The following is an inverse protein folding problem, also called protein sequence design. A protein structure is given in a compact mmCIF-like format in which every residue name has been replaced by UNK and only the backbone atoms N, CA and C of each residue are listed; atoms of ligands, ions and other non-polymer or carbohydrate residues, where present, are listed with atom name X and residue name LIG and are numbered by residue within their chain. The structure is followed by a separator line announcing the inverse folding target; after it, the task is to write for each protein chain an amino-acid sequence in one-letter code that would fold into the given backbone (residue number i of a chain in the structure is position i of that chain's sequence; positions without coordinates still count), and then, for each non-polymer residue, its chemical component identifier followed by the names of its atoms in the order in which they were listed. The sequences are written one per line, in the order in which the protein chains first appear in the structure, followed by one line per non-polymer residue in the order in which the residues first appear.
data_IF_320467388957
#
_entry.id   IF_320467388957
#
_cell.length_a   1.000
_cell.length_b   1.000
_cell.length_c   1.000
_cell.angle_alpha   90.00
_cell.angle_beta   90.00
_cell.angle_gamma   90.00
#
_symmetry.space_group_name_H-M   'P 1'
#
loop_
_entity.id
_entity.type
_entity.pdbx_description
1 polymer ?
#
# COMPACT_ATOMS: atom_id res chain seq x y z
N UNK A 1 -8.29 -7.49 13.37
CA UNK A 1 -7.21 -6.34 12.84
C UNK A 1 -6.11 -7.12 12.29
N UNK A 2 -6.08 -6.17 11.00
CA UNK A 2 -5.61 -7.20 9.68
C UNK A 2 -3.92 -6.12 9.84
N UNK A 3 -3.60 -4.76 10.24
CA UNK A 3 -2.42 -4.59 10.47
C UNK A 3 -2.68 -3.41 12.06
N UNK A 4 -1.61 -3.34 12.64
CA UNK A 4 -1.25 -3.03 14.54
C UNK A 4 0.26 -2.45 14.36
N UNK A 5 0.58 -1.20 14.27
CA UNK A 5 1.82 -0.50 14.73
C UNK A 5 1.30 -0.42 16.58
N UNK A 6 2.36 -0.76 17.07
CA UNK A 6 2.19 -0.25 18.38
C UNK A 6 3.31 0.27 18.57
N UNK A 7 4.29 1.44 19.42
CA UNK A 7 4.74 2.29 19.98
C UNK A 7 6.30 2.02 19.04
N UNK A 8 5.94 2.25 17.92
CA UNK A 8 7.03 2.08 16.64
C UNK A 8 8.04 3.29 16.52
N UNK A 9 9.30 3.38 16.77
CA UNK A 9 10.12 4.34 17.05
C UNK A 9 11.35 3.64 15.80
N UNK A 10 11.10 4.96 14.69
CA UNK A 10 12.73 4.77 14.00
C UNK A 10 13.54 5.66 13.91
N UNK A 11 14.83 5.14 13.49
CA UNK A 11 15.78 6.78 13.31
C UNK A 11 16.66 6.13 12.73
N UNK A 12 17.40 7.28 11.74
CA UNK A 12 18.55 6.93 10.93
C UNK A 12 19.43 7.45 11.06
N UNK A 13 20.91 6.56 10.94
CA UNK A 13 22.20 7.81 11.21
C UNK A 13 22.12 8.94 10.43
N UNK A 14 22.84 10.44 10.71
CA UNK A 14 22.57 12.04 10.41
C UNK A 14 23.60 12.36 10.79
N UNK A 15 25.18 11.72 10.26
CA UNK A 15 26.39 12.30 10.62
C UNK A 15 26.54 11.37 12.07
N UNK A 16 27.12 12.37 13.24
CA UNK A 16 27.79 12.16 14.08
C UNK A 16 26.04 11.74 14.94
N UNK A 17 25.24 12.31 14.50
CA UNK A 17 23.15 11.90 15.20
C UNK A 17 22.77 11.40 14.83
N UNK A 18 20.91 10.86 15.47
CA UNK A 18 20.18 10.18 14.43
C UNK A 18 19.29 11.36 14.80
N UNK A 19 18.83 10.91 13.10
CA UNK A 19 17.37 11.85 12.77
C UNK A 19 15.98 10.41 13.17
N UNK A 20 15.37 11.17 14.04
CA UNK A 20 13.93 10.34 14.59
C UNK A 20 13.21 10.12 13.52
N UNK A 21 12.80 9.36 12.63
CA UNK A 21 12.12 9.51 11.41
C UNK A 21 10.44 8.88 12.13
N UNK A 22 10.81 8.26 12.95
CA UNK A 22 8.97 7.85 13.95
C UNK A 22 9.35 7.93 15.28
N UNK A 23 8.61 8.31 16.04
CA UNK A 23 8.63 8.45 17.81
C UNK A 23 7.25 8.13 18.02
N UNK A 24 7.40 7.03 19.20
CA UNK A 24 6.45 6.07 19.37
C UNK A 24 5.54 6.17 18.49
N UNK A 25 4.91 5.75 17.36
CA UNK A 25 3.73 5.81 16.40
C UNK A 25 3.15 4.52 16.74
N UNK A 26 1.74 4.61 17.21
CA UNK A 26 1.10 3.78 17.10
C UNK A 26 -0.21 4.27 16.27
N UNK A 27 -0.53 2.89 14.95
CA UNK A 27 -1.80 2.71 14.31
C UNK A 27 -2.29 1.26 14.41
N UNK A 28 -3.85 1.79 14.14
CA UNK A 28 -4.49 0.50 14.35
C UNK A 28 -5.63 0.60 13.10
N UNK A 29 -5.07 -0.02 12.07
CA UNK A 29 -6.04 -0.38 10.92
C UNK A 29 -7.01 -1.67 10.88
N UNK A 30 -8.10 -1.93 11.34
CA UNK A 30 -9.34 -2.91 10.69
C UNK A 30 -8.98 -3.48 9.40
N UNK A 31 -9.94 -4.53 8.86
CA UNK A 31 -10.11 -5.16 8.05
C UNK A 31 -11.21 -4.77 7.38
N UNK A 32 -10.60 -4.36 6.18
CA UNK A 32 -11.93 -3.74 5.14
C UNK A 32 -12.55 -2.51 5.40
N UNK A 33 -11.04 -1.83 6.12
CA UNK A 33 -10.99 -0.31 6.20
C UNK A 33 -10.36 0.41 5.67
N UNK A 34 -9.93 1.42 5.26
CA UNK A 34 -9.09 2.11 4.66
C UNK A 34 -8.71 3.57 5.57
N UNK A 35 -7.34 3.59 6.13
CA UNK A 35 -6.88 4.92 7.04
C UNK A 35 -6.01 5.72 5.94
N UNK A 36 -6.44 6.67 5.66
CA UNK A 36 -5.12 7.91 5.55
C UNK A 36 -4.36 8.42 6.15
N UNK A 37 -3.47 8.41 5.45
CA UNK A 37 -1.95 8.98 6.89
C UNK A 37 -1.98 10.28 6.05
N UNK A 38 -1.69 11.45 6.13
CA UNK A 38 -1.20 12.90 6.00
C UNK A 38 -0.02 13.48 6.55
N UNK A 39 0.35 14.46 5.62
CA UNK A 39 0.89 15.02 6.84
C UNK A 39 2.53 15.77 5.48
N UNK A 40 2.84 16.64 5.80
CA UNK A 40 4.07 17.40 4.58
C UNK A 40 5.19 16.36 4.51
N UNK A 41 6.39 16.39 3.34
CA UNK A 41 7.21 15.71 3.13
C UNK A 41 8.40 15.88 4.11
N UNK A 42 8.83 15.07 4.20
CA UNK A 42 9.96 14.48 5.62
C UNK A 42 9.38 14.21 6.89
N UNK A 43 7.91 14.16 6.78
CA UNK A 43 6.98 13.66 8.57
C UNK A 43 7.22 12.68 8.52
N UNK A 44 8.01 11.62 7.96
CA UNK A 44 7.70 10.22 8.48
C UNK A 44 7.23 9.02 7.62
N UNK A 45 6.06 9.48 6.78
CA UNK A 45 5.15 8.98 5.89
C UNK A 45 6.27 7.69 5.60
N UNK A 46 6.57 8.30 4.94
CA UNK A 46 6.88 6.78 3.99
C UNK A 46 8.39 5.72 4.35
N UNK A 47 8.43 6.27 6.24
CA UNK A 47 8.93 5.38 6.97
C UNK A 47 8.09 4.58 7.70
N UNK A 48 7.04 5.00 7.74
CA UNK A 48 5.62 4.48 8.64
C UNK A 48 5.72 2.96 7.27
N UNK A 49 4.97 3.40 6.17
CA UNK A 49 4.93 2.28 4.88
C UNK A 49 5.96 1.90 5.17
N UNK A 50 7.08 1.53 5.02
CA UNK A 50 8.57 0.85 4.89
C UNK A 50 8.74 -0.01 6.44
N UNK A 51 8.26 0.24 7.13
CA UNK A 51 7.86 -0.42 8.73
C UNK A 51 6.49 -1.80 8.39
N UNK A 52 5.23 -0.84 7.90
CA UNK A 52 4.14 -1.79 7.68
C UNK A 52 4.56 -2.49 7.08
N UNK A 53 5.34 -2.68 5.65
CA UNK A 53 5.68 -2.89 4.93
C UNK A 53 6.69 -4.14 5.53
N UNK A 54 7.16 -4.03 6.30
CA UNK A 54 8.46 -4.82 7.30
C UNK A 54 9.75 -5.02 6.09
N UNK A 55 9.42 -4.03 5.42
CA UNK A 55 10.98 -3.51 4.84
C UNK A 55 12.30 -3.06 5.43
N UNK A 56 11.86 -2.85 6.50
CA UNK A 56 12.61 -1.76 7.88
C UNK A 56 12.12 -2.48 8.94
N UNK A 57 13.07 -2.96 9.73
CA UNK A 57 12.82 -2.98 11.20
C UNK A 57 12.78 -1.87 12.00
N UNK A 58 11.89 -1.81 12.66
CA UNK A 58 11.75 -0.77 13.53
C UNK A 58 13.05 -0.78 14.92
N UNK A 59 13.18 0.16 15.79
CA UNK A 59 14.40 0.43 16.46
C UNK A 59 13.77 -0.17 17.74
N UNK A 60 12.41 0.38 18.08
CA UNK A 60 11.33 -0.27 19.37
C UNK A 60 10.23 -0.13 18.48
N UNK A 61 9.32 -1.03 19.07
CA UNK A 61 7.90 -1.32 19.06
C UNK A 61 7.57 -2.68 18.60
N UNK A 62 6.42 -2.62 17.61
CA UNK A 62 6.00 -4.24 17.77
C UNK A 62 4.75 -3.38 16.12
N UNK A 63 4.90 -4.44 15.10
CA UNK A 63 4.16 -4.53 14.34
C UNK A 63 3.43 -6.19 14.19
N UNK A 64 2.15 -6.12 13.63
CA UNK A 64 1.62 -7.03 14.13
C UNK A 64 0.44 -7.22 12.80
N UNK A 65 0.80 -8.34 11.77
CA UNK A 65 -0.01 -8.34 10.35
C UNK A 65 -0.95 -9.40 10.67
N UNK A 66 -2.37 -9.58 10.36
CA UNK A 66 -2.94 -10.38 10.28
C UNK A 66 -2.91 -11.75 11.66
N UNK A 67 -3.13 -10.83 13.25
CA UNK A 67 -3.28 -11.14 14.08
C UNK A 67 -1.62 -12.16 14.38
N UNK A 68 -0.40 -11.87 13.71
CA UNK A 68 1.31 -12.22 13.53
C UNK A 68 2.27 -11.20 13.98
N UNK A 69 2.89 -11.41 14.78
CA UNK A 69 3.63 -10.36 15.53
C UNK A 69 4.91 -10.59 14.21
N UNK A 70 5.76 -9.57 13.66
CA UNK A 70 6.94 -9.67 13.12
C UNK A 70 7.72 -9.49 14.09
N UNK A 71 8.13 -9.63 15.27
CA UNK A 71 9.10 -9.58 16.21
C UNK A 71 9.97 -10.70 16.39
N UNK A 72 10.92 -11.13 16.26
CA UNK A 72 12.10 -12.25 15.94
C UNK A 72 11.56 -12.92 14.73
N UNK A 73 10.61 -12.89 13.64
CA UNK A 73 11.00 -13.03 12.45
C UNK A 73 11.90 -12.83 11.63
N UNK A 74 12.66 -14.58 11.24
CA UNK A 74 13.65 -14.37 10.02
C UNK A 74 13.69 -13.25 8.75
N UNK A 75 14.82 -12.73 8.02
CA UNK A 75 14.44 -12.46 6.85
C UNK A 75 13.94 -13.23 5.82
N UNK A 76 13.35 -14.39 6.41
CA UNK A 76 12.76 -15.46 4.83
C UNK A 76 11.01 -15.53 5.51
N UNK A 77 10.96 -15.53 6.76
CA UNK A 77 9.79 -15.35 7.04
C UNK A 77 9.05 -14.20 6.39
N UNK A 78 9.76 -12.49 6.63
CA UNK A 78 9.31 -11.54 6.98
C UNK A 78 9.07 -11.69 5.23
N UNK A 79 10.00 -12.00 4.20
CA UNK A 79 9.69 -12.10 2.78
C UNK A 79 8.74 -13.21 2.77
N UNK A 80 8.11 -14.25 2.76
CA UNK A 80 7.12 -14.65 3.01
C UNK A 80 6.54 -13.77 3.45
N UNK A 81 5.83 -13.32 4.52
CA UNK A 81 4.33 -12.77 4.99
C UNK A 81 4.34 -11.63 3.73
N UNK A 82 5.29 -10.78 3.73
CA UNK A 82 5.00 -9.92 2.77
C UNK A 82 4.82 -10.45 1.09
N UNK A 83 4.77 -11.24 0.40
CA UNK A 83 4.20 -11.70 -0.28
C UNK A 83 2.84 -12.43 -0.07
N UNK A 84 2.33 -12.81 0.38
CA UNK A 84 1.47 -13.39 0.87
C UNK A 84 0.49 -12.61 1.26
N UNK A 85 0.65 -11.67 2.62
CA UNK A 85 0.02 -10.82 3.18
C UNK A 85 -0.49 -9.20 2.80
N UNK A 86 0.57 -8.80 2.23
CA UNK A 86 1.10 -7.80 1.77
C UNK A 86 1.09 -7.09 0.23
N UNK A 87 0.12 -6.50 0.11
CA UNK A 87 0.18 -5.25 -1.43
C UNK A 87 0.72 -4.30 -0.99
N UNK A 88 1.34 -3.91 -2.48
CA UNK A 88 2.17 -2.43 -2.15
C UNK A 88 1.86 -1.83 -3.20
N UNK A 89 1.31 -0.32 -3.56
CA UNK A 89 0.97 0.61 -4.33
C UNK A 89 2.23 1.65 -4.44
N UNK A 90 3.14 1.99 -5.54
CA UNK A 90 3.95 2.57 -5.17
C UNK A 90 3.01 3.81 -6.06
N UNK A 91 4.49 4.89 -5.68
CA UNK A 91 3.75 6.32 -6.36
C UNK A 91 4.46 6.24 -7.88
N UNK A 92 5.37 5.42 -8.01
CA UNK A 92 5.40 5.08 -9.34
C UNK A 92 5.22 4.02 -9.63
N UNK A 93 4.33 3.56 -11.21
CA UNK A 93 3.91 2.22 -11.38
C UNK A 93 4.85 1.12 -11.26
N UNK A 94 6.29 1.41 -11.83
CA UNK A 94 7.12 0.50 -11.83
C UNK A 94 7.02 -0.51 -12.80
N UNK A 95 6.25 -0.48 -13.88
CA UNK A 95 6.11 -1.48 -14.96
C UNK A 95 7.16 -2.12 -15.61
N UNK A 96 6.99 -3.46 -15.84
CA UNK A 96 8.08 -3.83 -16.51
C UNK A 96 7.65 -3.52 -18.17
N UNK A 97 8.80 -2.33 -18.84
CA UNK A 97 8.07 -2.40 -20.30
C UNK A 97 7.85 -3.47 -21.04
N UNK A 98 8.64 -4.59 -20.82
CA UNK A 98 8.54 -6.27 -21.65
C UNK A 98 7.30 -6.75 -21.59
N UNK A 99 6.34 -6.51 -20.33
CA UNK A 99 5.05 -7.48 -19.94
C UNK A 99 4.32 -6.46 -20.19
N UNK A 100 3.43 -7.08 -20.99
CA UNK A 100 2.01 -6.55 -20.98
C UNK A 100 1.05 -6.23 -19.46
N UNK A 101 -0.15 -5.83 -19.67
CA UNK A 101 -0.91 -5.79 -18.26
C UNK A 101 -1.18 -6.69 -17.25
N UNK A 102 -2.00 -7.39 -18.20
CA UNK A 102 -2.17 -9.43 -17.63
C UNK A 102 -1.01 -9.81 -17.03
N UNK A 103 0.22 -9.79 -17.96
CA UNK A 103 1.22 -10.39 -17.55
C UNK A 103 2.13 -9.44 -15.83
N UNK A 104 1.60 -8.09 -16.08
CA UNK A 104 2.68 -7.67 -14.74
C UNK A 104 1.94 -8.53 -13.62
N UNK A 105 0.31 -8.51 -13.61
CA UNK A 105 -0.43 -9.22 -12.51
C UNK A 105 0.28 -11.02 -12.02
N UNK A 106 0.36 -11.62 -13.81
CA UNK A 106 0.56 -12.72 -13.70
C UNK A 106 1.56 -13.42 -12.80
N UNK A 107 2.87 -12.42 -13.23
CA UNK A 107 4.23 -12.85 -12.41
C UNK A 107 4.02 -12.89 -11.63
N UNK A 108 3.33 -11.96 -10.38
CA UNK A 108 3.37 -12.20 -8.53
C UNK A 108 2.59 -12.94 -8.34
N UNK A 109 1.37 -14.02 -8.99
CA UNK A 109 1.33 -15.45 -9.01
C UNK A 109 2.76 -16.13 -9.51
N UNK A 110 3.28 -15.70 -10.37
CA UNK A 110 4.17 -17.08 -10.31
C UNK A 110 4.97 -16.77 -9.12
N UNK A 111 5.38 -15.58 -8.84
CA UNK A 111 6.48 -15.73 -8.00
C UNK A 111 5.94 -16.69 -6.80
N UNK A 112 5.10 -16.53 -6.52
CA UNK A 112 4.08 -17.18 -5.37
C UNK A 112 3.99 -18.78 -5.17
N UNK A 113 4.00 -19.21 -6.49
CA UNK A 113 3.73 -20.57 -7.09
C UNK A 113 2.64 -20.97 -7.74
N UNK A 114 1.31 -20.42 -7.83
CA UNK A 114 0.58 -20.58 -8.33
C UNK A 114 0.40 -20.99 -9.71
N UNK A 115 -0.23 -22.18 -9.94
CA UNK A 115 -0.61 -22.06 -11.45
C UNK A 115 -1.01 -21.00 -12.79
N UNK A 116 -0.07 -21.16 -13.89
CA UNK A 116 -0.17 -19.96 -14.71
C UNK A 116 -1.76 -20.03 -15.25
N UNK A 117 -2.41 -21.04 -15.37
CA UNK A 117 -4.08 -20.56 -15.37
C UNK A 117 -4.96 -20.42 -14.21
N UNK A 118 -4.94 -20.65 -13.12
CA UNK A 118 -5.34 -19.79 -12.03
C UNK A 118 -5.09 -18.67 -11.84
N UNK A 119 -4.00 -17.89 -12.23
CA UNK A 119 -2.95 -16.85 -12.31
C UNK A 119 -3.27 -15.71 -13.60
N UNK A 120 -3.86 -16.26 -14.56
CA UNK A 120 -4.56 -15.51 -15.83
C UNK A 120 -5.79 -15.11 -15.68
N UNK A 121 -6.85 -16.33 -14.59
CA UNK A 121 -8.32 -15.82 -14.27
C UNK A 121 -8.33 -14.76 -13.15
N UNK A 122 -7.32 -14.80 -12.16
CA UNK A 122 -7.43 -13.88 -11.52
C UNK A 122 -6.80 -12.53 -11.77
N UNK A 123 -6.08 -12.44 -12.87
CA UNK A 123 -5.53 -11.01 -13.43
C UNK A 123 -6.41 -10.33 -13.93
N UNK A 124 -7.17 -11.49 -14.91
CA UNK A 124 -8.31 -10.76 -15.83
C UNK A 124 -9.29 -10.49 -15.30
N UNK A 125 -9.82 -10.63 -13.77
CA UNK A 125 -10.99 -10.50 -13.40
C UNK A 125 -10.36 -9.30 -12.38
N UNK A 126 -9.01 -8.93 -11.65
CA UNK A 126 -8.58 -7.80 -11.35
C UNK A 126 -8.56 -6.64 -12.34
N UNK A 127 -7.87 -6.97 -13.63
CA UNK A 127 -8.54 -6.05 -14.39
C UNK A 127 -9.82 -5.41 -14.81
N UNK A 128 -10.32 -6.49 -14.99
CA UNK A 128 -11.89 -6.17 -15.12
C UNK A 128 -12.00 -5.24 -14.22
N UNK A 129 -12.03 -5.41 -12.32
CA UNK A 129 -12.35 -5.03 -11.28
C UNK A 129 -11.71 -2.93 -11.50
N UNK A 130 -10.83 -2.72 -12.33
CA UNK A 130 -10.15 -1.40 -12.42
C UNK A 130 -10.12 -1.05 -13.61
N UNK A 131 -11.41 -1.58 -14.25
CA UNK A 131 -11.77 -0.64 -15.65
C UNK A 131 -10.85 -0.93 -16.95
N UNK A 132 -9.88 -2.09 -16.96
CA UNK A 132 -9.07 -2.74 -17.54
C UNK A 132 -8.74 -3.54 -18.55
N UNK A 133 -10.09 -4.74 -18.47
CA UNK A 133 -10.05 -5.33 -18.82
C UNK A 133 -9.88 -5.58 -20.99
N UNK A 134 -10.24 -5.07 -21.38
CA UNK A 134 -9.95 -4.62 -23.12
C UNK A 134 -8.43 -4.17 -22.79
N UNK A 135 -7.61 -3.62 -22.11
CA UNK A 135 -6.50 -3.75 -22.08
C UNK A 135 -5.27 -4.35 -21.47
N UNK A 136 -5.58 -5.26 -20.92
CA UNK A 136 -4.80 -6.59 -20.44
C UNK A 136 -3.86 -7.15 -21.27
N UNK A 137 -4.08 -6.87 -22.98
CA UNK A 137 -2.94 -7.57 -23.67
C UNK A 137 -1.68 -6.04 -24.16
N UNK A 138 -1.78 -5.00 -23.81
CA UNK A 138 -1.56 -3.50 -23.48
C UNK A 138 0.11 -3.63 -22.94
N UNK A 139 1.19 -3.21 -23.44
CA UNK A 139 2.48 -2.74 -22.81
C UNK A 139 2.45 -1.27 -22.04
N UNK A 140 3.18 -1.17 -20.21
CA UNK A 140 2.84 0.61 -20.01
C UNK A 140 3.12 1.50 -21.22
N UNK A 141 3.63 1.12 -22.48
CA UNK A 141 4.18 2.25 -23.25
C UNK A 141 2.75 2.59 -23.92
N UNK A 142 1.84 1.90 -24.12
CA UNK A 142 0.72 1.81 -24.54
C UNK A 142 -1.05 2.25 -24.02
N UNK A 143 -0.55 2.85 -22.80
CA UNK A 143 -1.11 2.32 -21.57
C UNK A 143 -1.23 4.36 -21.32
N UNK A 144 -1.95 5.37 -21.17
CA UNK A 144 -2.35 6.39 -20.20
C UNK A 144 -1.46 6.01 -18.62
N UNK A 145 -1.37 7.32 -17.51
CA UNK A 145 -0.81 7.53 -16.80
C UNK A 145 -1.74 6.67 -15.88
N UNK A 146 -3.06 7.11 -15.56
CA UNK A 146 -4.05 6.96 -14.56
C UNK A 146 -4.14 5.17 -15.45
N UNK A 147 -4.15 4.79 -16.48
CA UNK A 147 -4.20 3.36 -16.52
C UNK A 147 -3.12 2.55 -16.21
N UNK A 148 -1.85 3.24 -16.25
CA UNK A 148 -0.85 2.62 -15.57
C UNK A 148 -0.98 2.15 -13.86
N UNK A 149 -1.31 3.20 -13.14
CA UNK A 149 -1.70 3.16 -11.89
C UNK A 149 -2.84 2.22 -11.81
N UNK A 150 -3.85 2.06 -12.77
CA UNK A 150 -4.83 1.29 -12.47
C UNK A 150 -4.35 -0.43 -12.67
N UNK A 151 -3.45 -0.67 -13.30
CA UNK A 151 -2.75 -1.89 -13.21
C UNK A 151 -1.59 -1.89 -12.31
N UNK A 152 -0.93 -1.05 -11.38
CA UNK A 152 -0.33 -1.15 -10.19
C UNK A 152 -0.93 -1.43 -8.84
N UNK A 153 -2.25 -0.99 -8.92
CA UNK A 153 -3.60 -1.19 -8.00
C UNK A 153 -3.71 -2.83 -8.25
N UNK A 154 -4.38 -3.22 -9.33
CA UNK A 154 -4.47 -4.54 -9.65
C UNK A 154 -3.42 -5.31 -9.38
N UNK A 155 -2.00 -5.24 -9.60
CA UNK A 155 -0.90 -5.82 -9.41
C UNK A 155 -0.80 -5.76 -7.93
N UNK A 156 -0.74 -5.10 -6.97
CA UNK A 156 -0.78 -5.25 -5.15
C UNK A 156 -1.95 -6.20 -4.88
N UNK A 157 -2.62 -6.18 -5.36
CA UNK A 157 -4.11 -7.32 -5.11
C UNK A 157 -3.67 -8.71 -5.33
N UNK A 158 -3.05 -8.91 -6.45
CA UNK A 158 -2.92 -10.04 -7.40
C UNK A 158 -2.92 -11.52 -6.39
N UNK A 159 -2.04 -11.50 -4.75
CA UNK A 159 -2.17 -12.39 -4.30
C UNK A 159 -2.87 -12.29 -2.79
N UNK A 160 -3.90 -11.62 -3.12
CA UNK A 160 -5.04 -11.73 -1.92
C UNK A 160 -4.86 -11.25 -0.68
N UNK A 161 -3.79 -10.23 -0.81
CA UNK A 161 -3.24 -9.38 0.35
C UNK A 161 -4.61 -9.22 1.63
N UNK A 162 -3.72 -9.13 2.87
CA UNK A 162 -4.35 -8.82 4.03
C UNK A 162 -4.68 -7.55 4.21
N UNK A 163 -3.34 -7.12 3.82
CA UNK A 163 -2.89 -5.59 4.22
C UNK A 163 -2.30 -4.59 2.56
N UNK A 164 -3.35 -3.69 2.17
CA UNK A 164 -2.97 -2.76 1.03
C UNK A 164 -2.08 -1.45 1.71
N UNK A 165 -0.80 -1.36 1.40
CA UNK A 165 0.14 0.13 1.74
C UNK A 165 0.27 0.99 0.58
N UNK A 166 -0.45 2.14 0.44
CA UNK A 166 -0.39 2.37 -1.15
C UNK A 166 0.23 3.91 -0.62
N UNK A 167 1.37 4.03 -1.47
CA UNK A 167 1.87 5.66 -1.48
C UNK A 167 1.97 6.39 -2.30
N UNK A 168 1.48 7.56 -1.98
CA UNK A 168 1.08 8.76 -2.96
C UNK A 168 0.89 8.51 -4.15
N UNK A 169 -0.55 7.49 -4.77
CA UNK A 169 -0.77 7.34 -5.77
C UNK A 169 -1.84 8.45 -6.92
N UNK A 170 -1.98 9.56 -6.05
CA UNK A 170 -1.79 10.55 -7.47
C UNK A 170 -1.39 11.56 -7.59
N UNK A 171 -0.08 11.65 -6.91
CA UNK A 171 0.93 12.65 -7.34
C UNK A 171 1.47 13.17 -8.71
N UNK A 172 1.43 11.93 -9.44
CA UNK A 172 1.24 11.86 -11.12
C UNK A 172 -0.14 12.34 -11.70
N UNK A 173 -1.22 12.44 -11.36
CA UNK A 173 -2.13 12.60 -12.15
C UNK A 173 -2.83 13.93 -11.99
N UNK A 174 -3.76 14.12 -12.92
CA UNK A 174 -4.89 15.70 -12.84
C UNK A 174 -5.75 15.20 -11.38
N UNK A 175 -6.39 16.77 -11.22
CA UNK A 175 -7.35 16.37 -10.14
C UNK A 175 -8.40 14.83 -10.07
N UNK A 176 -9.03 15.23 -11.40
CA UNK A 176 -10.14 14.27 -11.69
C UNK A 176 -9.87 12.82 -12.09
N UNK A 177 -8.67 12.58 -12.52
CA UNK A 177 -8.16 10.93 -12.11
C UNK A 177 -7.33 10.74 -11.13
N UNK A 178 -6.90 11.60 -10.14
CA UNK A 178 -6.92 11.31 -8.85
C UNK A 178 -7.78 11.02 -8.19
N UNK A 179 -9.17 12.05 -8.19
CA UNK A 179 -10.62 11.44 -7.36
C UNK A 179 -10.86 10.10 -7.87
N UNK A 180 -10.73 9.47 -9.27
CA UNK A 180 -11.38 8.07 -9.42
C UNK A 180 -10.51 7.11 -9.64
N UNK A 181 -8.97 7.38 -8.84
CA UNK A 181 -8.00 6.28 -8.47
C UNK A 181 -8.35 5.80 -6.75
N UNK A 182 -8.50 7.38 -6.01
CA UNK A 182 -8.71 6.91 -4.84
C UNK A 182 -9.91 6.62 -4.49
N UNK A 183 -11.52 6.87 -5.38
CA UNK A 183 -12.46 5.65 -5.10
C UNK A 183 -12.37 4.40 -5.46
N UNK A 184 -11.52 4.13 -6.47
CA UNK A 184 -11.22 3.10 -6.74
C UNK A 184 -10.32 2.15 -5.69
N UNK A 185 -9.39 2.41 -4.90
CA UNK A 185 -8.66 2.24 -4.00
C UNK A 185 -9.99 1.68 -2.70
N UNK A 186 -10.16 2.63 -2.39
CA UNK A 186 -12.05 3.02 -1.26
C UNK A 186 -12.55 1.52 -2.13
N UNK A 187 -13.26 1.27 -3.16
CA UNK A 187 -14.03 0.28 -3.46
C UNK A 187 -13.57 -0.47 -3.57
N UNK A 188 -12.74 -0.56 -3.81
CA UNK A 188 -11.71 -2.12 -3.78
C UNK A 188 -11.01 -2.53 -2.24
N UNK A 189 -10.85 -1.98 -1.38
CA UNK A 189 -10.61 -2.11 -0.13
C UNK A 189 -11.78 -3.00 0.17
N UNK A 190 -12.89 -2.04 0.30
CA UNK A 190 -13.94 -2.68 0.69
C UNK A 190 -14.15 -4.11 0.43
N UNK A 191 -14.68 -3.81 -0.87
CA UNK A 191 -14.96 -5.14 -1.93
C UNK A 191 -13.62 -6.48 -1.22
N UNK A 192 -12.49 -6.24 -1.11
CA UNK A 192 -11.49 -7.57 -0.52
C UNK A 192 -11.26 -7.83 0.39
N UNK A 193 -11.80 -6.62 1.60
CA UNK A 193 -11.44 -6.76 2.93
C UNK A 193 -10.15 -6.50 3.38
N UNK A 194 -9.58 -5.33 2.79
CA UNK A 194 -8.36 -5.63 3.00
C UNK A 194 -7.91 -4.41 4.30
N UNK A 195 -6.92 -4.47 4.97
CA UNK A 195 -7.17 -2.89 5.49
C UNK A 195 -5.86 -2.28 5.63
N UNK A 196 -6.55 -1.21 4.48
CA UNK A 196 -5.38 -0.29 3.78
C UNK A 196 -4.89 0.71 4.42
N UNK A 197 -3.55 0.76 4.62
CA UNK A 197 -3.29 2.06 4.79
C UNK A 197 -2.41 3.25 3.43
N UNK A 198 -3.02 4.16 3.14
CA UNK A 198 -3.09 5.26 2.27
C UNK A 198 -2.23 6.50 2.32
N UNK A 199 -0.72 6.68 2.14
CA UNK A 199 0.00 8.20 2.34
C UNK A 199 -0.62 8.89 1.13
N UNK A 200 -0.56 10.20 1.83
CA UNK A 200 -0.83 11.25 0.62
C UNK A 200 -0.29 12.73 1.21
N UNK A 201 -0.03 13.49 0.58
CA UNK A 201 0.13 15.00 1.14
C UNK A 201 -1.14 15.57 0.59
N UNK A 202 -2.33 14.67 -0.44
CA UNK A 202 -3.25 15.99 -0.84
C UNK A 202 -4.32 15.47 0.03
N UNK A 203 -5.25 16.53 0.80
CA UNK A 203 -6.08 16.25 1.54
C UNK A 203 -7.72 16.19 0.57
N UNK A 204 -7.72 16.64 -0.29
CA UNK A 204 -8.72 16.87 -1.34
C UNK A 204 -9.87 16.19 -1.45
N UNK A 205 -9.12 14.64 -1.64
CA UNK A 205 -10.17 13.75 -2.21
C UNK A 205 -10.36 12.59 -0.54
N UNK A 206 -10.15 13.18 0.37
CA UNK A 206 -10.50 12.05 1.51
C UNK A 206 -11.67 12.08 2.06
N UNK A 207 -12.73 12.30 1.38
CA UNK A 207 -14.25 12.46 1.99
C UNK A 207 -14.49 10.83 1.89
N UNK A 208 -14.14 10.30 1.11
CA UNK A 208 -14.22 8.36 1.46
C UNK A 208 -13.63 7.26 2.78
N UNK A 209 -12.41 8.41 3.02
CA UNK A 209 -11.74 7.05 3.97
C UNK A 209 -12.34 6.92 4.90
N UNK A 210 -12.30 5.87 5.59
CA UNK A 210 -12.54 5.75 7.28
C UNK A 210 -11.97 6.04 8.41
N UNK A 211 -10.94 6.51 7.97
CA UNK A 211 -10.07 6.75 9.33
C UNK A 211 -8.82 8.01 8.52
N UNK A 212 -8.82 8.77 9.40
CA UNK A 212 -8.10 9.83 8.42
C UNK A 212 -6.32 10.43 9.63
N UNK A 213 -5.17 9.81 9.76
CA UNK A 213 -4.26 10.01 10.70
C UNK A 213 -3.40 11.18 10.48
N UNK A 214 -2.72 12.29 10.88
CA UNK A 214 -1.89 12.89 10.77
C UNK A 214 -0.26 12.82 10.96
N UNK A 215 0.92 12.79 10.46
CA UNK A 215 2.27 12.61 10.85
C UNK A 215 2.51 13.83 10.78
N UNK A 216 3.53 14.23 11.51
CA UNK A 216 3.58 15.62 11.87
C UNK A 216 5.21 15.34 12.64
N UNK A 217 6.70 15.51 12.22
CA UNK A 217 8.37 15.30 12.69
C UNK A 217 7.88 13.89 13.58
N UNK A 218 7.68 12.96 12.49
CA UNK A 218 7.37 11.06 13.31
C UNK A 218 6.49 10.94 13.77
N UNK A 219 5.61 12.36 14.66
CA UNK A 219 4.45 11.45 15.46
C UNK A 219 3.25 11.51 14.79
N UNK A 220 2.32 10.64 15.12
CA UNK A 220 0.92 10.08 14.20
C UNK A 220 0.05 10.97 15.40
N UNK A 221 -0.91 11.60 15.01
CA UNK A 221 -2.11 12.33 15.66
C UNK A 221 -3.54 11.13 15.18
N UNK A 222 -4.32 10.76 15.58
CA UNK A 222 -5.54 10.44 15.18
C UNK A 222 -6.74 11.85 15.62
N UNK A 223 -7.00 12.87 14.42
CA UNK A 223 -8.25 13.28 14.67
C UNK A 223 -9.48 12.98 16.00
N UNK A 224 -9.74 13.49 16.83
CA UNK A 224 -10.57 13.24 17.86
C UNK A 224 -11.77 13.52 17.26
N UNK A 225 -13.18 12.47 17.08
CA UNK A 225 -14.19 12.62 16.33
C UNK A 225 -14.58 13.90 16.23
N UNK A 226 -14.81 14.70 15.80
CA UNK A 226 -16.03 15.64 16.03
C UNK A 226 -17.39 14.73 16.00
N UNK A 227 -18.22 15.41 17.05
CA UNK A 227 -19.29 14.97 17.74
C UNK A 227 -20.62 15.58 16.93
#
# INVERSE_FOLDING_TARGET
MSLNLSDITLTYPDGDTRLTALDQVSLQVPRGSLTAVVGPSGSGKSSLLAVAATLITPDTGTVTIDGRSTTGLTRGDLTELRRHKIGIVFQQPNLLPSLTAAEQLQVMAQIDGRKPRTAHTRAMELLDAVGLADQAGRRPQQLSGGQRQRVNIARALMNDPTVLLVDEPTSALDHERGAAVLDLITLLTHQQATATVLVTHDRTHLTAVDQTAEVHDGRLTLPTPTR
#
